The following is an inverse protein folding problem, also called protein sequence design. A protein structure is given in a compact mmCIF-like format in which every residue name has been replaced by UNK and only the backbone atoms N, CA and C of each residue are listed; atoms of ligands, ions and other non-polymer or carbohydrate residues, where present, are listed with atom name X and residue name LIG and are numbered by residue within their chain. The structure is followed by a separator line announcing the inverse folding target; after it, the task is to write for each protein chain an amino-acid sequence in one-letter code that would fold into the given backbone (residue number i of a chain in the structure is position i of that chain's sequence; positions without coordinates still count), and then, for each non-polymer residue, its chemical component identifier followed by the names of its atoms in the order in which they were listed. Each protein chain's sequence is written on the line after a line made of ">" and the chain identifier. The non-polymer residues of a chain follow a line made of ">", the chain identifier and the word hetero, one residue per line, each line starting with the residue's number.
data_IF_889327459888
#
_entry.id   IF_889327459888
#
_cell.length_a   1.000
_cell.length_b   1.000
_cell.length_c   1.000
_cell.angle_alpha   90.00
_cell.angle_beta   90.00
_cell.angle_gamma   90.00
#
_symmetry.space_group_name_H-M   'P 1'
#
loop_
_entity.id
_entity.type
_entity.pdbx_description
1 polymer ?
#
# COMPACT_ATOMS: atom_id res chain seq x y z
N UNK A 1 21.52 21.78 -13.74
CA UNK A 1 21.23 20.59 -13.25
C UNK A 1 21.19 19.54 -13.79
N UNK A 2 21.86 18.56 -14.19
CA UNK A 2 22.42 17.40 -14.86
C UNK A 2 20.95 17.14 -15.63
N UNK A 3 20.87 16.42 -16.57
CA UNK A 3 19.52 16.09 -17.88
C UNK A 3 19.40 14.72 -16.76
N UNK A 4 20.55 13.69 -16.42
CA UNK A 4 20.17 12.52 -15.53
C UNK A 4 20.06 12.76 -14.50
N UNK A 5 19.92 13.87 -13.80
CA UNK A 5 19.22 13.94 -12.11
C UNK A 5 18.12 14.47 -12.06
N UNK A 6 17.83 15.37 -13.52
CA UNK A 6 16.13 15.58 -13.40
C UNK A 6 15.52 14.51 -13.61
N UNK A 7 15.73 13.70 -14.87
CA UNK A 7 14.99 12.38 -15.15
C UNK A 7 14.73 11.82 -13.94
N UNK A 8 15.73 11.17 -13.18
CA UNK A 8 15.54 10.47 -12.29
C UNK A 8 14.64 10.58 -11.06
N UNK A 9 14.30 12.20 -10.68
CA UNK A 9 13.46 12.78 -9.83
C UNK A 9 12.17 12.69 -9.81
N UNK A 10 12.17 13.25 -11.07
CA UNK A 10 10.93 12.85 -11.74
C UNK A 10 10.42 11.34 -12.01
N UNK A 11 11.24 10.53 -12.36
CA UNK A 11 11.15 9.18 -12.29
C UNK A 11 10.12 8.76 -10.52
N UNK A 12 11.07 9.09 -9.99
CA UNK A 12 10.71 8.83 -8.72
C UNK A 12 9.83 9.02 -7.96
N UNK A 13 8.99 10.90 -8.27
CA UNK A 13 7.53 11.39 -7.82
C UNK A 13 6.96 10.83 -8.53
N UNK A 14 6.99 10.43 -9.78
CA UNK A 14 5.48 9.56 -10.68
C UNK A 14 5.58 7.87 -10.35
N UNK A 15 6.64 7.66 -9.42
CA UNK A 15 6.46 6.35 -8.86
C UNK A 15 5.54 6.43 -7.49
N UNK A 16 6.19 7.06 -6.88
CA UNK A 16 5.32 7.48 -5.44
C UNK A 16 4.55 8.35 -6.04
N UNK A 17 3.39 8.82 -6.59
CA UNK A 17 2.15 9.20 -6.63
C UNK A 17 1.49 8.00 -7.28
N UNK A 18 1.88 6.91 -8.40
CA UNK A 18 1.42 5.67 -8.57
C UNK A 18 0.94 4.67 -7.75
N UNK A 19 2.11 4.81 -6.67
CA UNK A 19 2.19 3.67 -5.45
C UNK A 19 1.10 4.49 -4.64
N UNK A 20 0.66 5.90 -4.49
CA UNK A 20 0.02 6.62 -3.72
C UNK A 20 -1.57 6.36 -4.05
N UNK A 21 -1.86 6.70 -5.43
CA UNK A 21 -2.76 6.34 -6.28
C UNK A 21 -3.57 4.35 -6.19
N UNK A 22 -2.65 3.43 -5.91
CA UNK A 22 -3.14 2.17 -5.49
C UNK A 22 -2.82 1.94 -4.27
N UNK A 23 -2.15 2.44 -3.41
CA UNK A 23 -2.86 2.43 -1.97
C UNK A 23 -4.26 2.99 -1.37
N UNK A 24 -4.56 4.43 -1.96
CA UNK A 24 -5.74 4.90 -1.72
C UNK A 24 -6.64 4.14 -2.45
N UNK A 25 -6.52 3.64 -3.65
CA UNK A 25 -7.67 2.49 -4.41
C UNK A 25 -7.92 1.44 -3.37
N UNK A 26 -7.00 0.95 -3.08
CA UNK A 26 -6.89 0.02 -2.48
C UNK A 26 -7.61 -0.16 -1.21
N UNK A 27 -7.15 0.76 -0.56
CA UNK A 27 -7.63 1.19 0.94
C UNK A 27 -9.66 1.75 0.41
N UNK A 28 -9.85 2.53 -0.04
CA UNK A 28 -11.03 2.95 -0.10
C UNK A 28 -11.89 2.13 -0.83
N UNK A 29 -11.94 1.21 -1.63
CA UNK A 29 -12.65 -0.08 -2.55
C UNK A 29 -13.06 -1.43 -1.76
N UNK A 30 -14.23 -1.76 -1.56
CA UNK A 30 -14.51 -2.82 -0.62
C UNK A 30 -13.64 -3.99 -1.76
N UNK A 31 -13.76 -5.43 -1.16
CA UNK A 31 -12.88 -6.23 -1.91
C UNK A 31 -11.73 -6.50 -1.85
N UNK A 32 -11.53 -6.01 -0.91
CA UNK A 32 -9.91 -7.14 0.22
C UNK A 32 -10.24 -8.47 0.00
N UNK A 33 -11.22 -8.61 0.44
CA UNK A 33 -11.83 -10.63 0.72
C UNK A 33 -13.65 -10.74 0.05
N UNK A 34 -13.15 -11.42 -0.40
CA UNK A 34 -14.89 -12.31 -1.20
C UNK A 34 -14.98 -13.56 -0.20
N UNK A 35 -15.94 -12.89 0.76
CA UNK A 35 -16.87 -14.12 1.47
C UNK A 35 -18.41 -14.26 0.71
N UNK A 36 -18.22 -15.87 1.03
CA UNK A 36 -18.88 -16.78 0.24
C UNK A 36 -20.10 -17.15 1.25
N UNK A 37 -21.55 -16.65 1.73
CA UNK A 37 -22.43 -17.68 2.60
C UNK A 37 -23.48 -18.07 2.09
N UNK A 38 -23.31 -19.24 2.60
CA UNK A 38 -24.28 -20.16 2.33
C UNK A 38 -25.24 -20.28 3.03
N UNK A 39 -27.04 -19.81 2.03
CA UNK A 39 -27.89 -19.62 3.51
C UNK A 39 -27.97 -20.83 4.73
N UNK A 40 -27.70 -21.83 4.64
CA UNK A 40 -27.66 -23.51 5.53
C UNK A 40 -26.26 -24.14 5.24
N UNK A 41 -26.17 -25.19 5.79
CA UNK A 41 -25.00 -25.93 5.99
C UNK A 41 -25.67 -27.25 4.71
N UNK A 42 -24.88 -26.88 3.58
CA UNK A 42 -25.14 -27.87 2.52
C UNK A 42 -26.23 -27.02 1.43
N UNK A 43 -26.55 -26.08 1.60
CA UNK A 43 -27.58 -25.52 0.59
C UNK A 43 -26.60 -24.50 0.02
N UNK A 44 -26.15 -24.28 -1.23
CA UNK A 44 -25.81 -23.29 -2.04
C UNK A 44 -26.12 -22.70 -2.97
N UNK A 45 -27.18 -22.67 -3.35
CA UNK A 45 -28.18 -22.39 -4.58
C UNK A 45 -28.48 -20.54 -4.57
N UNK A 46 -28.34 -20.14 -3.08
CA UNK A 46 -28.87 -18.94 -3.09
C UNK A 46 -27.41 -18.64 -1.99
N UNK A 47 -26.04 -18.31 -2.65
CA UNK A 47 -25.42 -17.98 -1.81
C UNK A 47 -25.28 -16.36 -1.82
N UNK A 48 -24.86 -15.52 -1.22
CA UNK A 48 -24.39 -14.42 -1.02
C UNK A 48 -23.39 -13.89 -0.96
N UNK A 49 -22.59 -13.34 -1.85
CA UNK A 49 -21.36 -12.74 -2.61
C UNK A 49 -20.81 -11.27 -1.55
N UNK A 50 -20.15 -11.56 -0.63
CA UNK A 50 -19.98 -9.98 0.61
C UNK A 50 -18.66 -9.77 -0.12
N UNK A 51 -18.41 -8.52 -0.53
CA UNK A 51 -16.91 -7.90 -0.74
C UNK A 51 -16.77 -6.47 0.17
N UNK A 52 -15.72 -7.84 1.41
CA UNK A 52 -15.03 -6.66 2.37
C UNK A 52 -13.80 -6.40 1.87
N UNK A 53 -14.00 -4.99 2.02
CA UNK A 53 -12.84 -4.04 2.52
C UNK A 53 -12.58 -3.81 3.60
N UNK A 54 -10.97 -3.01 3.67
CA UNK A 54 -10.68 -2.29 4.69
C UNK A 54 -11.76 -1.81 5.68
N UNK A 55 -12.10 0.01 4.69
CA UNK A 55 -12.91 0.67 5.57
C UNK A 55 -14.22 0.26 5.00
N UNK A 56 -14.52 -0.10 3.96
CA UNK A 56 -15.72 -0.05 3.17
C UNK A 56 -16.28 -1.72 2.97
N UNK A 57 -17.57 -2.09 2.82
CA UNK A 57 -17.95 -2.90 2.91
C UNK A 57 -19.35 -2.99 1.59
N UNK A 58 -19.69 -3.98 0.96
CA UNK A 58 -20.91 -3.73 -0.04
C UNK A 58 -22.11 -3.47 0.37
N UNK A 59 -23.09 -2.78 -0.39
CA UNK A 59 -23.89 -2.12 0.67
C UNK A 59 -25.16 -3.17 0.93
N UNK A 60 -25.00 -4.30 0.13
CA UNK A 60 -25.90 -5.36 0.88
C UNK A 60 -25.08 -6.05 2.18
N UNK A 61 -25.21 -5.94 3.17
CA UNK A 61 -25.09 -6.19 3.90
C UNK A 61 -23.17 -5.46 5.38
N UNK A 62 -23.07 -4.08 4.62
CA UNK A 62 -22.79 -3.32 5.64
C UNK A 62 -22.55 -3.25 6.70
N UNK A 63 -24.29 -3.03 7.43
CA UNK A 63 -24.18 -3.58 9.00
C UNK A 63 -23.24 -4.64 9.66
N UNK A 64 -23.55 -6.03 9.06
CA UNK A 64 -23.31 -7.35 9.37
C UNK A 64 -21.88 -7.26 8.97
N UNK A 65 -21.12 -6.92 8.29
CA UNK A 65 -19.36 -6.46 7.64
C UNK A 65 -18.98 -5.46 9.11
N UNK A 66 -19.73 -4.62 9.29
CA UNK A 66 -18.99 -3.06 10.34
C UNK A 66 -18.62 -3.78 11.57
N UNK A 67 -19.91 -4.78 11.82
CA UNK A 67 -20.50 -5.29 13.20
C UNK A 67 -19.08 -6.59 13.50
N UNK A 68 -18.56 -6.82 12.80
CA UNK A 68 -17.47 -8.37 12.84
C UNK A 68 -15.93 -7.36 12.23
N UNK A 69 -15.89 -6.13 12.62
CA UNK A 69 -14.51 -6.03 11.88
C UNK A 69 -13.62 -6.22 13.08
N UNK A 70 -12.32 -7.32 12.46
CA UNK A 70 -11.40 -7.58 13.23
C UNK A 70 -10.89 -6.68 13.82
N UNK A 71 -10.09 -6.93 14.84
CA UNK A 71 -8.67 -6.42 15.33
C UNK A 71 -7.24 -5.90 14.58
N UNK A 72 -7.69 -6.96 13.35
CA UNK A 72 -6.21 -7.20 12.57
C UNK A 72 -6.68 -6.16 11.27
N UNK A 73 -8.17 -6.14 10.68
CA UNK A 73 -8.59 -5.63 10.14
C UNK A 73 -8.21 -4.60 10.20
N UNK A 74 -8.88 -3.25 11.32
CA UNK A 74 -8.20 -2.37 12.25
C UNK A 74 -6.79 -1.48 12.22
N UNK A 75 -5.33 -2.66 12.27
CA UNK A 75 -4.77 -2.47 12.18
C UNK A 75 -3.91 -2.32 10.68
N UNK A 76 -4.49 -3.21 10.38
CA UNK A 76 -4.13 -3.02 8.55
C UNK A 76 -4.73 -1.97 7.97
N UNK A 77 -5.78 -1.25 8.48
CA UNK A 77 -6.06 0.44 8.34
C UNK A 77 -5.36 0.87 8.59
N UNK A 78 -5.06 0.78 9.94
CA UNK A 78 -4.20 1.95 10.52
C UNK A 78 -2.44 2.03 9.89
N UNK A 79 -1.93 0.88 9.28
CA UNK A 79 -0.62 0.69 8.50
C UNK A 79 -0.94 1.17 7.50
N UNK A 80 -2.00 0.77 6.49
CA UNK A 80 -2.14 1.32 5.46
C UNK A 80 -2.38 3.17 5.51
N UNK A 81 -3.13 3.93 6.07
CA UNK A 81 -2.69 5.10 6.53
C UNK A 81 -1.41 5.67 6.64
N UNK A 82 -0.39 4.79 7.49
CA UNK A 82 0.84 5.48 7.75
C UNK A 82 1.48 5.14 6.32
N UNK A 83 1.53 4.17 5.97
CA UNK A 83 1.74 4.01 4.47
C UNK A 83 1.66 5.54 3.59
N UNK A 84 0.58 6.17 3.90
CA UNK A 84 -0.13 7.21 2.56
C UNK A 84 0.53 7.98 3.45
N UNK A 85 0.96 8.36 4.63
CA UNK A 85 1.11 9.53 5.49
C UNK A 85 2.80 9.67 4.77
N UNK A 86 3.14 8.14 4.46
CA UNK A 86 4.98 8.25 4.45
C UNK A 86 5.05 8.83 3.35
N UNK A 87 3.91 8.31 1.89
CA UNK A 87 3.99 8.77 0.65
C UNK A 87 4.00 9.92 0.51
N UNK A 88 2.89 10.94 1.57
CA UNK A 88 2.66 11.94 0.95
C UNK A 88 3.98 12.90 1.42
N UNK A 89 4.58 12.72 2.51
CA UNK A 89 6.16 13.31 3.25
C UNK A 89 7.27 12.88 2.19
N UNK A 90 7.25 11.60 1.08
CA UNK A 90 7.85 11.60 0.54
C UNK A 90 8.05 12.28 -0.80
N UNK A 91 6.63 12.51 -1.39
CA UNK A 91 6.14 13.16 -2.31
C UNK A 91 6.93 14.62 -2.12
N UNK A 92 5.94 14.91 -0.66
CA UNK A 92 6.38 16.71 -0.74
C UNK A 92 7.38 17.07 -0.49
N UNK A 93 8.70 16.08 -0.37
CA UNK A 93 10.19 16.06 0.26
C UNK A 93 10.94 16.32 -1.44
N UNK A 94 10.37 15.30 -2.30
CA UNK A 94 10.94 15.21 -3.68
C UNK A 94 10.22 16.42 -4.54
N UNK A 95 9.09 17.02 -4.17
CA UNK A 95 9.20 18.39 -4.49
C UNK A 95 9.81 19.56 -4.21
N UNK A 96 10.24 19.77 -2.73
CA UNK A 96 10.58 20.58 -1.89
C UNK A 96 12.66 20.56 -2.88
N UNK A 97 12.80 19.30 -3.28
CA UNK A 97 13.88 18.67 -3.36
C UNK A 97 13.97 19.40 -4.99
N UNK A 98 13.01 19.56 -6.17
CA UNK A 98 13.24 19.94 -7.11
C UNK A 98 13.29 21.60 -7.16
N UNK A 99 12.23 22.17 -6.34
CA UNK A 99 12.20 23.64 -5.97
C UNK A 99 13.54 24.73 -5.99
N UNK A 100 14.21 23.94 -4.63
CA UNK A 100 15.03 24.33 -3.87
C UNK A 100 16.35 24.08 -4.41
N UNK A 101 16.45 23.16 -5.30
CA UNK A 101 17.89 23.03 -6.31
C UNK A 101 18.44 23.59 -7.07
N UNK A 102 17.26 24.77 -7.63
CA UNK A 102 16.82 26.22 -8.69
C UNK A 102 17.19 27.12 -8.24
N UNK A 103 17.21 27.48 -6.78
CA UNK A 103 17.14 28.54 -5.97
C UNK A 103 18.02 28.55 -5.32
N UNK A 104 19.12 27.57 -4.60
CA UNK A 104 20.44 27.67 -3.99
C UNK A 104 21.74 27.30 -4.39
N UNK A 105 22.88 28.72 -4.64
CA UNK A 105 24.03 28.08 -5.06
C UNK A 105 24.77 28.01 -4.05
N UNK A 106 24.26 27.48 -2.75
CA UNK A 106 25.18 26.84 -1.76
C UNK A 106 24.94 25.32 -1.52
N UNK A 107 26.07 24.38 -1.83
CA UNK A 107 26.33 23.52 -1.69
C UNK A 107 26.28 22.23 -0.78
N UNK A 108 26.26 22.88 0.33
CA UNK A 108 25.84 22.26 1.68
C UNK A 108 24.26 21.49 2.02
N UNK A 109 23.44 22.75 2.26
CA UNK A 109 22.03 22.06 1.90
C UNK A 109 21.68 21.36 0.98
N UNK A 110 21.72 21.30 -0.05
CA UNK A 110 21.61 20.22 -0.92
C UNK A 110 21.65 18.80 -0.61
N UNK A 111 23.08 18.34 0.12
CA UNK A 111 22.84 17.33 0.49
C UNK A 111 22.08 16.51 1.61
N UNK A 112 21.26 17.17 2.29
CA UNK A 112 20.48 16.97 3.15
C UNK A 112 18.79 16.85 2.90
N UNK A 113 18.76 17.22 1.76
CA UNK A 113 17.52 17.11 0.58
C UNK A 113 17.43 16.02 0.34
N UNK A 114 18.21 15.41 -0.33
CA UNK A 114 17.95 14.06 -0.89
C UNK A 114 18.68 12.68 -0.47
N UNK A 115 19.14 12.67 0.87
CA UNK A 115 19.30 11.37 1.51
C UNK A 115 17.84 11.02 2.07
N UNK A 116 16.86 11.79 2.58
CA UNK A 116 16.11 10.84 3.28
C UNK A 116 15.13 10.38 2.30
N UNK A 117 15.07 10.25 1.04
CA UNK A 117 14.12 9.62 -0.47
C UNK A 117 14.48 7.96 0.12
N UNK A 118 15.70 7.65 -0.45
CA UNK A 118 15.18 6.24 -0.13
C UNK A 118 14.70 5.62 0.91
N UNK A 119 15.32 6.45 2.31
CA UNK A 119 14.64 5.69 3.61
C UNK A 119 13.55 6.12 3.39
N UNK A 120 12.45 6.66 2.97
CA UNK A 120 11.35 6.82 3.00
C UNK A 120 10.87 5.76 2.05
N UNK A 121 11.26 5.50 0.98
CA UNK A 121 10.87 4.22 0.34
C UNK A 121 10.99 3.30 1.17
N UNK A 122 12.36 3.26 1.42
CA UNK A 122 12.15 1.81 2.38
C UNK A 122 11.45 0.78 3.59
N UNK A 123 11.23 2.39 4.21
CA UNK A 123 9.96 2.32 5.21
C UNK A 123 8.88 1.89 4.84
N UNK A 124 8.04 2.44 3.72
CA UNK A 124 6.87 2.42 3.04
C UNK A 124 6.83 1.01 2.23
N UNK A 125 7.99 0.17 2.18
CA UNK A 125 8.09 -1.10 1.66
C UNK A 125 8.09 -1.88 2.88
N UNK A 126 8.53 -1.25 4.20
CA UNK A 126 8.61 -2.54 5.33
C UNK A 126 6.84 -2.65 5.28
N UNK A 127 6.70 -1.55 5.73
CA UNK A 127 5.11 -1.34 5.96
C UNK A 127 3.96 -2.12 5.22
N UNK A 128 4.49 -1.68 3.87
CA UNK A 128 3.20 -2.78 3.13
C UNK A 128 3.53 -4.33 3.53
N UNK A 129 5.09 -4.79 3.32
CA UNK A 129 5.23 -6.02 3.49
C UNK A 129 4.37 -6.39 4.54
N UNK A 130 4.38 -5.58 6.09
CA UNK A 130 3.56 -5.97 6.86
C UNK A 130 2.44 -6.21 6.92
N UNK A 131 1.58 -5.20 6.13
CA UNK A 131 -0.02 -4.99 6.32
C UNK A 131 -0.17 -6.22 5.14
N UNK A 132 0.90 -6.80 3.72
CA UNK A 132 0.82 -7.97 3.18
C UNK A 132 0.63 -9.29 4.03
N UNK A 133 1.59 -9.59 5.12
CA UNK A 133 1.80 -10.41 5.65
C UNK A 133 0.37 -11.08 6.74
N UNK A 134 0.47 -9.76 7.65
CA UNK A 134 -0.74 -9.85 8.26
C UNK A 134 -2.24 -10.45 7.33
N UNK A 135 -2.29 -9.78 6.46
CA UNK A 135 -3.37 -10.36 5.63
C UNK A 135 -3.55 -11.73 5.52
N UNK A 136 -2.57 -11.92 4.85
CA UNK A 136 -2.19 -13.72 4.12
C UNK A 136 -2.00 -14.60 5.62
N UNK A 137 -1.36 -13.96 6.74
CA UNK A 137 -1.43 -14.53 7.92
C UNK A 137 -3.06 -14.86 8.23
N UNK A 138 -3.97 -13.85 8.40
CA UNK A 138 -5.11 -13.77 8.85
C UNK A 138 -6.57 -14.85 7.81
N UNK A 139 -5.74 -14.66 6.29
CA UNK A 139 -6.81 -15.46 5.69
C UNK A 139 -6.52 -16.99 6.14
N UNK A 140 -5.09 -17.37 6.15
CA UNK A 140 -4.37 -18.49 6.26
C UNK A 140 -5.26 -19.53 7.47
N UNK A 141 -5.23 -18.48 8.74
CA UNK A 141 -5.72 -18.98 10.08
C UNK A 141 -7.49 -18.75 9.01
N UNK A 142 -8.10 -18.27 8.63
CA UNK A 142 -9.33 -17.92 8.43
C UNK A 142 -9.91 -19.54 7.52
N UNK A 143 -8.87 -19.84 6.59
CA UNK A 143 -9.30 -21.23 5.78
C UNK A 143 -9.10 -22.41 6.61
N UNK A 144 -8.13 -22.76 7.42
CA UNK A 144 -7.60 -23.60 8.11
C UNK A 144 -9.07 -24.00 9.03
N UNK A 145 -10.06 -22.79 9.81
CA UNK A 145 -10.75 -22.84 10.67
C UNK A 145 -12.20 -23.14 9.78
N UNK A 146 -12.54 -22.25 8.62
CA UNK A 146 -13.46 -22.23 7.71
C UNK A 146 -13.31 -24.08 7.22
N UNK A 147 -12.22 -24.92 6.97
CA UNK A 147 -12.56 -25.87 6.50
C UNK A 147 -12.86 -27.13 7.85
N UNK A 148 -12.56 -26.76 9.05
CA UNK A 148 -13.46 -27.16 10.30
C UNK A 148 -14.40 -27.32 11.04
N UNK A 149 -14.98 -26.07 10.08
CA UNK A 149 -16.28 -26.30 10.37
C UNK A 149 -17.77 -26.07 9.76
N UNK A 150 -17.55 -26.41 8.40
CA UNK A 150 -18.62 -26.69 7.31
C UNK A 150 -19.86 -25.69 7.48
N UNK A 151 -19.44 -24.57 7.55
CA UNK A 151 -20.62 -23.15 7.75
C UNK A 151 -20.40 -22.00 6.99
N UNK A 152 -19.22 -22.16 6.59
CA UNK A 152 -18.74 -21.08 5.73
C UNK A 152 -17.91 -21.75 4.79
N UNK A 153 -18.42 -21.32 3.27
CA UNK A 153 -17.39 -21.65 2.09
C UNK A 153 -16.03 -20.48 2.34
N UNK A 154 -14.87 -21.37 2.17
CA UNK A 154 -13.75 -19.93 2.57
C UNK A 154 -13.96 -18.56 2.05
N UNK A 155 -13.01 -17.52 2.75
CA UNK A 155 -13.08 -16.39 2.22
C UNK A 155 -11.85 -16.48 1.07
N UNK A 156 -11.68 -16.14 -0.03
CA UNK A 156 -10.84 -15.62 -1.10
C UNK A 156 -10.03 -14.49 -1.03
N UNK A 157 -8.96 -14.40 -1.75
CA UNK A 157 -8.29 -12.91 -2.32
C UNK A 157 -9.22 -11.88 -2.33
N UNK A 158 -9.37 -10.87 -2.20
CA UNK A 158 -9.99 -9.97 -3.25
C UNK A 158 -9.36 -9.24 -4.11
N UNK A 159 -9.91 -8.31 -5.36
CA UNK A 159 -9.29 -7.42 -5.85
C UNK A 159 -8.29 -6.34 -5.27
N UNK A 160 -8.97 -5.38 -4.24
CA UNK A 160 -8.72 -4.87 -3.55
C UNK A 160 -7.01 -5.09 -3.14
N UNK A 161 -7.06 -6.37 -2.62
CA UNK A 161 -5.58 -6.84 -1.67
C UNK A 161 -4.76 -6.66 -3.25
N UNK A 162 -4.96 -7.35 -4.31
CA UNK A 162 -3.99 -7.52 -5.43
C UNK A 162 -3.71 -5.68 -6.18
N UNK A 163 -4.95 -5.10 -5.48
CA UNK A 163 -4.10 -3.72 -6.23
C UNK A 163 -3.24 -3.36 -4.97
N UNK A 164 -3.10 -3.43 -4.06
CA UNK A 164 -1.88 -3.62 -2.51
C UNK A 164 -0.78 -3.62 -3.32
N UNK A 165 -0.64 -5.05 -3.50
CA UNK A 165 0.12 -5.67 -3.87
C UNK A 165 0.70 -4.61 -5.29
N UNK A 166 0.25 -4.57 -6.20
CA UNK A 166 0.44 -3.78 -7.47
C UNK A 166 1.09 -1.89 -6.66
N UNK A 167 0.78 -1.72 -5.88
CA UNK A 167 1.12 -0.74 -4.82
C UNK A 167 2.41 -1.07 -4.40
N UNK A 168 2.85 -2.01 -3.93
CA UNK A 168 3.61 -2.74 -3.05
C UNK A 168 4.98 -2.65 -3.99
N UNK A 169 4.58 -3.45 -5.39
CA UNK A 169 6.10 -3.17 -6.39
C UNK A 169 6.42 -2.05 -6.78
N UNK A 170 5.09 -0.99 -7.24
CA UNK A 170 5.74 0.26 -7.12
C UNK A 170 6.46 0.91 -6.39
N UNK A 171 6.19 0.96 -4.80
CA UNK A 171 7.05 0.74 -3.71
C UNK A 171 8.66 0.63 -3.87
N UNK A 172 8.98 -0.58 -4.02
CA UNK A 172 9.84 -1.35 -4.27
C UNK A 172 10.89 -0.36 -5.48
N UNK A 173 10.04 -0.75 -6.25
CA UNK A 173 10.61 0.24 -7.69
C UNK A 173 11.14 1.76 -7.28
N UNK A 174 10.48 2.38 -6.49
CA UNK A 174 11.10 3.48 -5.86
C UNK A 174 12.23 3.91 -5.70
N UNK A 175 12.55 2.68 -4.84
CA UNK A 175 13.96 2.26 -4.05
C UNK A 175 14.72 2.66 -4.81
N UNK A 176 14.91 1.99 -6.38
CA UNK A 176 16.45 2.30 -7.21
C UNK A 176 16.80 4.05 -7.35
N UNK A 177 15.52 4.86 -8.21
CA UNK A 177 15.94 5.68 -8.23
C UNK A 177 16.51 6.81 -7.13
N UNK A 178 15.89 6.23 -5.99
CA UNK A 178 15.79 7.26 -4.95
C UNK A 178 17.70 6.99 -4.51
N UNK A 179 18.03 5.63 -4.79
CA UNK A 179 19.31 5.19 -4.38
C UNK A 179 20.64 5.63 -5.37
N UNK A 180 20.30 5.58 -6.62
CA UNK A 180 21.25 6.32 -7.85
C UNK A 180 20.79 7.47 -7.81
N UNK A 181 20.23 8.72 -7.07
CA UNK A 181 20.05 10.37 -6.96
C UNK A 181 20.79 10.16 -5.85
N UNK A 182 20.96 9.41 -4.45
CA UNK A 182 21.76 9.66 -3.39
C UNK A 182 23.60 9.34 -4.03
N UNK A 183 23.62 7.82 -4.92
CA UNK A 183 24.83 7.62 -5.43
C UNK A 183 25.36 8.60 -6.48
N UNK A 184 24.71 9.19 -7.33
CA UNK A 184 25.29 9.77 -8.34
C UNK A 184 25.68 11.20 -8.19
N UNK A 185 25.40 11.88 -6.57
CA UNK A 185 26.07 13.07 -5.96
C UNK A 185 27.38 12.61 -5.13
N UNK A 186 27.68 11.41 -4.85
CA UNK A 186 28.99 10.88 -4.47
C UNK A 186 29.87 11.21 -5.21
N UNK A 187 29.50 10.99 -6.55
CA UNK A 187 30.18 10.89 -7.37
C UNK A 187 30.82 12.16 -8.36
N UNK A 188 30.27 13.22 -7.86
CA UNK A 188 30.39 14.63 -8.76
C UNK A 188 31.24 15.52 -7.20
N UNK A 189 31.38 14.73 -5.97
CA UNK A 189 32.25 15.75 -5.07
C UNK A 189 33.86 14.98 -4.69
#
# INVERSE_FOLDING_TARGET
>A
MSSNQFIAKCFYSSIIIITLLFTIISMLTPGWRIIIKGNQIGEYDQSKIINSGIFICDTEGMADCMAKRSTVDTLIGVLLILVILFELIALGWSIAALVFDEKEGITNQKRILFTPLPIFSFIICILFLFVILLFLLKQNGQIEFDINMSVAKGATIGYSFIICCFGFIFAICSILPGLFLTLLKENIT
#
